data_IF_742193981819
#
_entry.id   IF_742193981819
#
_cell.length_a   1.000
_cell.length_b   1.000
_cell.length_c   1.000
_cell.angle_alpha   90.00
_cell.angle_beta   90.00
_cell.angle_gamma   90.00
#
_symmetry.space_group_name_H-M   'P 1'
#
loop_
_entity.id
_entity.type
_entity.pdbx_description
1 polymer ?
#
# COMPACT_ATOMS: atom_id res chain seq x y z
N UNK A 1 13.23 2.32 -18.26
CA UNK A 1 14.31 2.00 -16.72
C UNK A 1 13.69 2.80 -16.19
N UNK A 2 13.09 4.20 -15.22
CA UNK A 2 12.50 4.69 -14.65
C UNK A 2 11.41 3.51 -13.67
N UNK A 3 10.17 3.37 -14.37
CA UNK A 3 9.11 2.50 -13.98
C UNK A 3 9.83 1.08 -13.90
N UNK A 4 10.73 0.57 -14.41
CA UNK A 4 11.52 -0.99 -13.86
C UNK A 4 12.16 -0.76 -12.49
N UNK A 5 12.45 0.46 -12.40
CA UNK A 5 13.15 0.10 -10.94
C UNK A 5 12.05 0.37 -10.02
N UNK A 6 11.19 1.51 -10.31
CA UNK A 6 9.67 2.04 -9.35
C UNK A 6 8.78 0.32 -9.21
N UNK A 7 9.11 -0.46 -10.11
CA UNK A 7 8.48 -1.33 -10.44
C UNK A 7 8.71 -2.60 -9.60
N UNK A 8 10.23 -2.25 -9.09
CA UNK A 8 11.40 -3.21 -8.59
C UNK A 8 11.08 -2.98 -7.06
N UNK A 9 11.10 -1.56 -6.73
CA UNK A 9 11.10 -1.31 -5.45
C UNK A 9 9.35 -1.42 -4.82
N UNK A 10 8.21 -1.60 -5.88
CA UNK A 10 6.96 -1.93 -5.20
C UNK A 10 6.79 -3.77 -5.17
N UNK A 11 7.47 -4.34 -5.58
CA UNK A 11 7.59 -5.98 -5.57
C UNK A 11 8.36 -5.48 -4.22
N UNK A 12 9.19 -5.63 -4.14
CA UNK A 12 10.05 -5.67 -2.59
C UNK A 12 9.60 -4.94 -1.19
N UNK A 13 8.75 -3.94 -1.49
CA UNK A 13 7.31 -3.10 -0.47
C UNK A 13 6.12 -4.55 -0.10
N UNK A 14 5.73 -5.27 -1.44
CA UNK A 14 5.05 -6.38 -1.22
C UNK A 14 4.95 -7.29 -0.34
N UNK A 15 6.14 -7.41 -0.49
CA UNK A 15 7.02 -8.31 0.71
C UNK A 15 7.46 -8.61 2.05
N UNK A 16 6.85 -7.33 2.35
CA UNK A 16 7.36 -6.48 3.76
C UNK A 16 5.87 -6.55 4.33
N UNK A 17 5.42 -7.08 5.65
CA UNK A 17 4.47 -6.29 5.99
C UNK A 17 4.42 -5.46 6.58
N UNK A 18 3.04 -4.82 6.34
CA UNK A 18 3.02 -3.40 6.69
C UNK A 18 3.57 -2.03 6.19
N UNK A 19 4.39 -2.90 5.18
CA UNK A 19 4.13 -1.55 3.68
C UNK A 19 3.88 -1.92 2.66
N UNK A 20 2.84 -0.34 2.66
CA UNK A 20 1.60 -0.47 0.90
C UNK A 20 2.55 -0.59 0.01
N UNK A 21 2.48 -1.01 -1.08
CA UNK A 21 2.97 -0.63 -2.73
C UNK A 21 1.45 0.24 -3.08
N UNK A 22 0.93 0.63 -2.57
CA UNK A 22 -0.01 2.19 -2.61
C UNK A 22 0.44 3.09 -2.44
N UNK A 23 1.72 3.28 -0.98
CA UNK A 23 2.43 4.21 -0.62
C UNK A 23 3.67 4.43 -1.14
N UNK A 24 4.35 3.27 -1.82
CA UNK A 24 5.22 3.24 -2.48
C UNK A 24 4.68 3.65 -4.26
N UNK A 25 3.22 3.72 -4.80
CA UNK A 25 3.26 4.36 -6.04
C UNK A 25 2.96 6.04 -6.02
N UNK A 26 2.49 5.91 -4.66
CA UNK A 26 2.71 7.41 -4.19
C UNK A 26 3.93 8.28 -4.02
N UNK A 27 4.67 7.63 -3.24
CA UNK A 27 6.18 7.83 -3.19
C UNK A 27 6.73 8.96 -4.48
N UNK A 28 6.58 7.41 -5.40
CA UNK A 28 7.59 7.38 -6.56
C UNK A 28 6.38 8.21 -8.08
N UNK A 29 5.64 8.98 -7.58
CA UNK A 29 4.69 9.87 -8.50
C UNK A 29 4.22 9.00 -10.03
N UNK A 30 3.59 7.85 -9.72
CA UNK A 30 3.08 7.11 -10.58
C UNK A 30 1.97 6.20 -10.27
N UNK A 31 1.38 7.25 -8.97
CA UNK A 31 0.13 6.52 -8.40
C UNK A 31 -1.40 6.85 -9.31
N UNK A 32 -1.20 8.16 -9.90
CA UNK A 32 -2.29 8.75 -10.66
C UNK A 32 -2.36 8.06 -11.97
N UNK A 33 -1.04 7.74 -12.83
CA UNK A 33 -1.12 6.83 -13.68
C UNK A 33 -1.54 5.07 -13.81
N UNK A 34 -1.20 4.52 -12.81
CA UNK A 34 -1.47 3.25 -11.78
C UNK A 34 -3.04 3.52 -11.89
N UNK A 35 -4.12 4.42 -11.13
CA UNK A 35 -5.21 4.10 -11.52
C UNK A 35 -6.06 4.49 -12.63
N UNK A 36 -5.52 5.44 -14.16
CA UNK A 36 -6.12 5.05 -14.54
C UNK A 36 -5.38 4.04 -15.63
N UNK A 37 -4.31 3.37 -15.24
CA UNK A 37 -4.32 2.29 -15.87
C UNK A 37 -5.00 0.36 -15.66
N UNK A 38 -5.82 0.62 -13.87
CA UNK A 38 -6.55 0.10 -13.76
C UNK A 38 -8.14 0.36 -14.09
N UNK A 39 -8.42 1.44 -14.42
CA UNK A 39 -9.70 0.92 -15.07
C UNK A 39 -10.18 0.45 -15.99
N UNK A 40 -11.36 -0.19 -16.46
CA UNK A 40 -12.05 -0.97 -17.18
C UNK A 40 -11.93 -0.34 -18.60
N UNK A 41 -11.58 0.84 -18.60
CA UNK A 41 -11.24 1.08 -20.10
C UNK A 41 -10.29 1.19 -20.64
N UNK A 42 -10.36 0.30 -21.55
CA UNK A 42 -9.52 -0.55 -23.00
C UNK A 42 -8.38 0.30 -23.84
N UNK A 43 -9.09 1.51 -23.49
CA UNK A 43 -8.16 2.92 -24.42
C UNK A 43 -6.87 3.26 -23.62
N UNK A 44 -7.68 3.78 -22.52
CA UNK A 44 -6.26 3.94 -21.16
C UNK A 44 -5.63 2.47 -20.76
N UNK A 45 -6.11 1.34 -20.76
CA UNK A 45 -5.32 -0.04 -20.76
C UNK A 45 -4.15 0.26 -22.03
N UNK A 46 -4.56 0.09 -23.04
CA UNK A 46 -4.01 0.22 -24.17
C UNK A 46 -2.34 0.99 -24.30
N UNK A 47 -3.27 2.80 -24.10
CA UNK A 47 -2.23 3.83 -23.98
C UNK A 47 -0.82 3.51 -22.77
N UNK A 48 -1.69 2.68 -21.83
CA UNK A 48 -0.82 2.87 -20.87
C UNK A 48 0.22 1.31 -20.51
N UNK A 49 0.01 0.41 -21.95
CA UNK A 49 0.41 -0.54 -21.54
C UNK A 49 2.05 -1.02 -21.49
N UNK A 50 2.29 -0.09 -22.46
CA UNK A 50 4.31 0.09 -21.70
C UNK A 50 4.55 0.53 -20.26
N UNK A 51 3.80 1.38 -19.64
CA UNK A 51 4.08 1.90 -18.61
C UNK A 51 3.69 0.05 -17.43
N UNK A 52 2.45 -0.54 -17.85
CA UNK A 52 2.43 -1.70 -17.06
C UNK A 52 3.03 -2.65 -17.26
N UNK A 53 3.35 -3.22 -18.44
CA UNK A 53 4.53 -4.42 -18.91
C UNK A 53 5.64 -3.82 -18.18
N UNK A 54 6.20 -2.53 -18.63
CA UNK A 54 7.39 -2.42 -17.27
C UNK A 54 7.59 -2.31 -15.97
N UNK A 55 6.83 -1.50 -15.67
CA UNK A 55 6.13 -1.94 -13.89
C UNK A 55 6.13 -2.96 -13.64
N UNK A 56 5.36 -4.27 -14.75
CA UNK A 56 4.77 -5.11 -13.98
C UNK A 56 6.22 -6.37 -13.75
N UNK A 57 6.82 -6.14 -14.98
CA UNK A 57 8.24 -7.13 -15.55
C UNK A 57 9.13 -6.52 -13.69
N UNK A 58 9.44 -5.23 -13.66
CA UNK A 58 9.79 -4.68 -12.37
C UNK A 58 9.22 -5.34 -11.42
N UNK A 59 8.17 -5.22 -10.73
CA UNK A 59 7.57 -6.08 -9.51
C UNK A 59 8.08 -7.50 -9.54
N UNK A 60 7.87 -8.42 -10.84
CA UNK A 60 8.23 -9.49 -10.45
C UNK A 60 9.76 -9.73 -10.21
N UNK A 61 10.59 -9.22 -11.39
CA UNK A 61 11.64 -9.01 -10.57
C UNK A 61 12.40 -8.82 -9.46
N UNK A 62 11.75 -7.68 -8.90
CA UNK A 62 12.10 -7.21 -7.31
C UNK A 62 11.26 -7.97 -6.39
N UNK A 63 10.53 -8.86 -6.46
CA UNK A 63 10.23 -9.98 -6.02
C UNK A 63 11.22 -10.97 -5.75
N UNK A 64 11.69 -11.44 -7.15
CA UNK A 64 12.21 -12.48 -7.56
C UNK A 64 13.99 -12.45 -6.74
N UNK A 65 14.55 -11.28 -7.34
CA UNK A 65 15.70 -11.12 -7.05
C UNK A 65 16.43 -10.60 -5.76
N UNK A 66 15.06 -9.60 -4.86
CA UNK A 66 15.33 -9.25 -3.54
C UNK A 66 14.76 -9.74 -2.45
N UNK A 67 13.21 -10.60 -2.72
CA UNK A 67 12.53 -11.09 -2.08
C UNK A 67 13.37 -11.99 -0.54
N UNK A 68 14.25 -12.66 -1.22
CA UNK A 68 14.90 -13.33 0.31
C UNK A 68 16.01 -12.71 0.84
N UNK A 69 16.22 -11.25 0.38
CA UNK A 69 17.34 -10.18 0.69
C UNK A 69 16.88 -9.46 1.83
N UNK A 70 15.45 -9.30 1.43
CA UNK A 70 15.12 -8.89 2.02
C UNK A 70 13.94 -9.36 3.45
N UNK A 71 13.88 -10.08 3.01
CA UNK A 71 13.42 -11.26 4.45
C UNK A 71 14.51 -11.49 5.45
N UNK A 72 15.66 -12.08 4.54
CA UNK A 72 17.01 -11.58 5.86
C UNK A 72 17.53 -10.67 6.12
N UNK A 73 17.12 -9.58 6.12
CA UNK A 73 17.66 -8.14 6.60
C UNK A 73 15.75 -7.73 7.19
N UNK A 74 14.77 -8.34 7.20
CA UNK A 74 13.57 -8.24 7.76
C UNK A 74 13.93 -8.90 8.89
N UNK A 75 14.08 -10.09 9.05
CA UNK A 75 14.53 -10.97 10.18
C UNK A 75 15.60 -10.36 11.07
N UNK A 76 16.82 -10.19 10.49
CA UNK A 76 17.73 -9.76 11.27
C UNK A 76 18.44 -8.17 12.01
N UNK A 77 17.83 -7.85 11.34
CA UNK A 77 17.98 -6.41 11.17
C UNK A 77 16.24 -5.58 11.15
N UNK A 78 15.04 -6.19 11.68
CA UNK A 78 14.14 -5.51 11.69
C UNK A 78 14.14 -4.19 11.95
N UNK A 79 14.83 -3.55 13.10
CA UNK A 79 14.50 -1.94 13.30
C UNK A 79 15.62 -1.35 12.06
N UNK A 80 16.46 -1.82 11.52
CA UNK A 80 17.01 -0.83 10.66
C UNK A 80 16.05 -0.81 9.14
N UNK A 81 15.78 -2.48 9.03
CA UNK A 81 14.53 -2.33 7.68
C UNK A 81 13.42 -1.35 7.74
N UNK A 82 12.99 -1.24 9.15
CA UNK A 82 11.41 -0.53 8.86
C UNK A 82 12.17 0.63 9.00
N UNK A 83 13.03 1.17 9.21
CA UNK A 83 13.45 2.91 9.86
C UNK A 83 13.93 3.26 8.63
N UNK A 84 14.32 2.35 7.44
CA UNK A 84 14.64 2.97 6.30
C UNK A 84 13.32 2.96 5.11
N UNK A 85 12.58 2.28 5.72
CA UNK A 85 11.09 2.30 4.97
C UNK A 85 10.00 3.83 5.29
N UNK A 86 10.36 4.05 6.49
CA UNK A 86 9.89 4.98 7.83
C UNK A 86 10.75 6.55 6.85
N UNK A 87 11.67 6.22 7.05
CA UNK A 87 12.65 7.34 5.76
C UNK A 87 12.09 7.36 4.56
N UNK A 88 11.82 6.66 3.56
CA UNK A 88 11.39 6.97 2.68
C UNK A 88 9.45 6.98 2.26
N UNK A 89 9.39 6.76 3.51
CA UNK A 89 7.64 7.52 3.64
C UNK A 89 7.97 8.77 3.97
N UNK A 90 8.97 9.56 5.12
CA UNK A 90 8.86 10.58 5.43
C UNK A 90 9.53 11.47 4.68
N UNK A 91 10.82 11.10 3.90
CA UNK A 91 10.82 12.25 2.54
C UNK A 91 9.74 12.21 1.33
N UNK A 92 8.86 11.14 1.27
CA UNK A 92 8.03 12.14 0.40
C UNK A 92 6.66 13.12 0.56
N UNK A 93 6.57 13.50 2.25
CA UNK A 93 6.08 14.50 1.92
C UNK A 93 5.58 15.80 1.85
N UNK A 94 7.13 16.16 1.69
CA UNK A 94 7.09 17.26 0.69
C UNK A 94 6.28 17.59 -0.79
N UNK A 95 6.68 16.09 -1.05
CA UNK A 95 5.87 16.44 -2.53
C UNK A 95 4.25 16.16 -2.46
N UNK A 96 3.80 15.35 -1.38
CA UNK A 96 2.52 15.14 -1.09
C UNK A 96 1.91 16.79 -0.76
N UNK A 97 2.56 17.28 -0.26
CA UNK A 97 2.28 18.57 0.89
C UNK A 97 2.25 19.72 -0.45
N UNK A 98 3.35 19.81 -1.44
CA UNK A 98 2.99 20.43 -2.32
C UNK A 98 1.76 19.86 -3.40
N UNK A 99 1.47 18.85 -3.59
CA UNK A 99 0.12 19.07 -4.35
C UNK A 99 -0.97 19.26 -3.65
N UNK A 100 -1.09 18.91 -1.70
CA UNK A 100 -2.33 20.23 -1.49
C UNK A 100 -2.39 21.44 -1.52
N UNK A 101 -0.91 22.14 -1.88
CA UNK A 101 -0.75 23.70 -1.67
C UNK A 101 -0.80 23.93 -3.66
N UNK A 102 -0.64 23.58 -4.47
CA UNK A 102 -1.02 23.53 -5.51
C UNK A 102 -2.38 23.51 -5.92
N UNK A 103 -3.28 22.46 -5.00
CA UNK A 103 -4.54 22.92 -5.35
C UNK A 103 -5.38 23.91 -4.87
N UNK A 104 -4.82 25.13 -4.14
CA UNK A 104 -5.27 25.53 -3.29
C UNK A 104 -4.88 26.35 -1.77
N UNK A 105 -5.02 27.49 -0.99
CA UNK A 105 -5.21 27.67 0.07
C UNK A 105 -5.76 26.51 1.28
N UNK A 106 -4.90 26.29 1.87
CA UNK A 106 -5.57 24.87 2.85
C UNK A 106 -6.71 25.92 3.93
N UNK A 107 -8.04 25.57 3.30
CA UNK A 107 -9.10 26.00 4.10
C UNK A 107 -9.19 25.14 5.59
N UNK A 108 -9.80 25.83 6.49
CA UNK A 108 -9.80 25.01 8.31
C UNK A 108 -10.53 24.35 7.61
N UNK A 109 -11.56 23.66 7.27
CA UNK A 109 -12.08 22.27 7.04
C UNK A 109 -11.39 21.52 6.12
N UNK A 110 -9.72 21.79 5.68
CA UNK A 110 -9.19 20.92 5.21
C UNK A 110 -8.66 19.61 6.90
N UNK A 111 -9.20 20.26 7.82
CA UNK A 111 -8.76 19.26 9.45
C UNK A 111 -9.05 18.04 9.15
N UNK A 112 -10.44 17.98 8.72
CA UNK A 112 -11.25 16.57 8.87
C UNK A 112 -10.47 16.09 7.78
N UNK A 113 -10.20 16.11 6.28
CA UNK A 113 -9.66 14.95 5.22
C UNK A 113 -8.49 14.78 5.83
N UNK A 114 -7.26 15.19 6.69
CA UNK A 114 -6.16 14.78 7.32
C UNK A 114 -6.23 13.85 8.41
N UNK A 115 -7.11 14.30 9.35
CA UNK A 115 -6.93 13.42 10.78
C UNK A 115 -7.60 12.80 11.20
N UNK A 116 -9.10 11.98 10.08
CA UNK A 116 -9.71 11.09 10.55
C UNK A 116 -8.92 10.32 9.66
N UNK A 117 -8.34 9.52 8.33
CA UNK A 117 -7.13 8.89 8.18
C UNK A 117 -5.99 8.60 8.72
N UNK A 118 -5.69 9.72 9.55
CA UNK A 118 -4.22 9.52 10.17
C UNK A 118 -4.73 8.85 12.00
N UNK A 119 -6.01 9.33 12.28
CA UNK A 119 -6.21 8.22 13.59
C UNK A 119 -6.92 7.01 13.44
N UNK A 120 -7.56 6.91 12.10
CA UNK A 120 -7.37 5.56 11.48
C UNK A 120 -5.78 4.31 11.57
N UNK A 121 -5.07 4.80 11.28
CA UNK A 121 -4.04 4.57 11.05
C UNK A 121 -3.73 4.22 12.40
N UNK A 122 -3.61 5.79 13.41
CA UNK A 122 -2.67 5.28 14.45
C UNK A 122 -3.56 4.24 15.42
N UNK A 123 -4.68 4.01 15.04
CA UNK A 123 -5.52 2.92 16.01
C UNK A 123 -4.83 1.97 15.26
N UNK A 124 -4.98 1.44 13.72
CA UNK A 124 -4.29 0.42 13.57
C UNK A 124 -3.11 0.20 13.89
N UNK A 125 -2.42 1.23 13.99
CA UNK A 125 -0.40 1.20 14.34
C UNK A 125 -1.07 0.05 15.91
N UNK A 126 -1.75 0.72 16.62
CA UNK A 126 -1.96 0.29 18.19
C UNK A 126 -2.60 -1.31 18.75
N UNK A 127 -3.05 -1.59 17.59
CA UNK A 127 -3.86 -2.98 17.33
C UNK A 127 -2.40 -3.99 16.65
N UNK A 128 -1.63 -3.50 16.57
CA UNK A 128 -0.40 -4.27 15.62
C UNK A 128 -0.82 -5.27 14.77
N UNK A 129 0.12 -6.16 14.45
CA UNK A 129 -0.14 -7.27 13.16
C UNK A 129 -0.92 -8.48 14.06
N UNK A 130 -2.06 -8.11 14.57
CA UNK A 130 -2.31 -9.95 15.17
C UNK A 130 -3.96 -9.34 15.67
N UNK A 131 -4.92 -10.04 15.22
CA UNK A 131 -5.97 -10.33 15.77
C UNK A 131 -6.26 -11.84 15.37
N UNK A 132 -6.51 -13.05 16.31
CA UNK A 132 -6.36 -14.39 16.09
C UNK A 132 -8.04 -14.25 15.52
N UNK A 133 -8.30 -13.75 14.88
CA UNK A 133 -9.62 -13.75 14.22
C UNK A 133 -9.35 -15.29 12.61
N UNK A 134 -8.85 -16.39 13.04
CA UNK A 134 -8.80 -17.24 12.07
C UNK A 134 -10.20 -17.90 11.58
N UNK A 135 -11.11 -17.12 10.94
CA UNK A 135 -11.74 -18.08 10.41
C UNK A 135 -11.34 -18.66 8.85
N UNK A 136 -11.18 -20.03 9.07
CA UNK A 136 -10.72 -20.93 8.01
C UNK A 136 -12.03 -21.41 7.46
N UNK A 137 -12.28 -21.14 6.07
CA UNK A 137 -13.82 -21.22 5.30
C UNK A 137 -13.22 -22.60 4.86
N UNK A 138 -13.64 -23.84 4.51
CA UNK A 138 -13.05 -24.75 4.03
C UNK A 138 -14.23 -25.47 3.23
N UNK A 139 -15.26 -24.83 3.14
CA UNK A 139 -17.03 -25.14 2.47
C UNK A 139 -17.48 -23.93 1.77
N UNK A 140 -18.03 -23.74 0.38
CA UNK A 140 -17.98 -23.31 -0.05
C UNK A 140 -19.80 -23.15 0.23
N UNK A 141 -20.43 -22.10 0.84
CA UNK A 141 -21.84 -22.06 1.20
C UNK A 141 -22.27 -20.44 0.63
N UNK A 142 -23.36 -20.20 0.01
CA UNK A 142 -23.59 -18.79 -0.35
C UNK A 142 -23.27 -17.99 0.61
N UNK A 143 -22.91 -17.70 1.82
CA UNK A 143 -22.48 -16.97 3.00
C UNK A 143 -21.27 -16.57 2.48
N UNK A 144 -20.38 -18.08 2.68
CA UNK A 144 -19.04 -18.08 2.40
C UNK A 144 -18.56 -17.27 1.19
N UNK A 145 -19.28 -17.50 0.03
CA UNK A 145 -19.13 -16.80 -1.30
C UNK A 145 -19.27 -15.56 -0.90
N UNK A 146 -20.09 -14.51 -0.52
CA UNK A 146 -21.04 -13.58 -0.10
C UNK A 146 -19.72 -13.06 0.47
N UNK A 147 -18.93 -13.73 1.47
CA UNK A 147 -17.77 -12.71 2.34
C UNK A 147 -16.95 -12.93 1.92
N UNK A 148 -16.27 -13.73 0.67
CA UNK A 148 -15.11 -13.78 0.29
C UNK A 148 -15.66 -12.57 -1.00
N UNK A 149 -16.27 -12.20 -1.42
CA UNK A 149 -16.63 -11.60 -2.49
C UNK A 149 -16.78 -10.07 -1.89
N UNK A 150 -17.55 -9.75 -0.50
CA UNK A 150 -16.76 -8.31 -0.11
C UNK A 150 -15.45 -8.55 0.50
N UNK A 151 -14.77 -9.22 1.19
CA UNK A 151 -13.62 -9.80 1.54
C UNK A 151 -12.51 -9.31 0.42
N UNK A 152 -12.65 -9.86 -0.73
CA UNK A 152 -11.97 -9.34 -2.10
C UNK A 152 -12.27 -8.07 -2.42
N UNK A 153 -13.18 -7.70 -2.53
CA UNK A 153 -13.72 -6.08 -2.92
C UNK A 153 -13.20 -5.07 -2.07
N UNK A 154 -13.33 -5.33 -0.29
CA UNK A 154 -12.74 -4.15 0.23
C UNK A 154 -11.27 -4.56 0.35
N UNK A 155 -10.44 -5.47 0.68
CA UNK A 155 -9.38 -5.74 -0.01
C UNK A 155 -8.29 -5.35 -0.97
N UNK A 156 -8.96 -5.36 -1.93
CA UNK A 156 -8.83 -4.88 -3.50
C UNK A 156 -8.61 -2.88 -3.41
N UNK A 157 -9.60 -2.76 -2.89
CA UNK A 157 -10.13 -1.21 -3.10
C UNK A 157 -9.28 -0.90 -1.81
N UNK A 158 -8.42 -1.45 -0.74
CA UNK A 158 -7.54 -1.09 0.10
C UNK A 158 -6.22 -1.06 -0.19
N UNK A 159 -5.83 -1.99 -1.27
CA UNK A 159 -4.96 -2.16 -1.94
C UNK A 159 -4.55 -0.79 -3.12
N UNK A 160 -5.63 -0.13 -2.87
CA UNK A 160 -5.43 1.33 -4.32
C UNK A 160 -4.77 2.31 -2.80
N UNK A 161 -5.65 2.30 -1.73
CA UNK A 161 -5.56 3.70 -0.93
C UNK A 161 -4.50 3.74 -0.35
N UNK A 162 -3.14 4.39 -0.40
CA UNK A 162 -1.69 4.05 -0.01
C UNK A 162 -1.93 4.63 1.66
N UNK A 163 -1.05 3.82 2.20
CA UNK A 163 -0.94 3.59 3.83
C UNK A 163 -1.56 2.20 4.37
N UNK A 164 -2.41 1.50 3.73
CA UNK A 164 -3.46 0.57 4.06
C UNK A 164 -3.18 -0.75 3.39
N UNK A 165 -2.96 -1.63 3.90
CA UNK A 165 -2.69 -3.08 3.46
C UNK A 165 -3.49 -3.75 3.28
N UNK A 166 -4.15 -4.33 2.17
CA UNK A 166 -5.39 -5.33 1.68
C UNK A 166 -4.91 -6.51 2.64
N UNK A 167 -3.60 -6.78 2.84
CA UNK A 167 -3.38 -7.69 3.67
C UNK A 167 -3.77 -7.91 5.31
N UNK A 168 -3.21 -7.08 5.36
CA UNK A 168 -4.06 -6.68 7.06
C UNK A 168 -5.71 -6.42 7.61
N UNK A 169 -6.06 -5.70 6.27
CA UNK A 169 -7.36 -5.81 6.32
C UNK A 169 -8.13 -7.34 6.06
N UNK A 170 -7.45 -8.32 5.59
CA UNK A 170 -8.00 -9.92 5.52
C UNK A 170 -7.63 -10.29 6.59
N UNK A 171 -6.68 -9.86 7.62
CA UNK A 171 -6.50 -10.64 8.90
C UNK A 171 -7.65 -9.88 9.67
N UNK A 172 -7.70 -8.60 9.84
CA UNK A 172 -8.89 -8.44 10.35
C UNK A 172 -10.32 -8.56 10.40
N UNK A 173 -10.43 -8.72 9.49
CA UNK A 173 -11.80 -9.42 8.75
C UNK A 173 -12.00 -11.02 8.90
N UNK A 174 -10.46 -11.75 8.80
CA UNK A 174 -10.34 -13.00 9.38
C UNK A 174 -10.68 -14.23 8.09
N UNK A 175 -10.04 -13.14 7.00
CA UNK A 175 -10.64 -14.43 5.84
C UNK A 175 -9.00 -14.52 5.41
N UNK A 176 -7.68 -13.89 6.05
CA UNK A 176 -6.25 -14.15 5.57
C UNK A 176 -6.12 -15.55 5.46
N UNK A 177 -6.27 -16.25 6.34
CA UNK A 177 -5.92 -17.30 6.33
C UNK A 177 -6.78 -18.57 5.49
N UNK A 178 -7.83 -18.27 5.06
CA UNK A 178 -8.63 -18.92 4.28
C UNK A 178 -8.28 -18.70 3.00
N UNK A 179 -7.72 -17.36 2.60
CA UNK A 179 -7.52 -16.81 1.31
C UNK A 179 -6.03 -17.49 1.24
N UNK A 180 -5.31 -17.38 1.79
CA UNK A 180 -3.82 -18.04 1.54
C UNK A 180 -3.78 -19.82 1.61
N UNK A 181 -4.54 -19.94 2.31
CA UNK A 181 -4.82 -21.84 2.11
C UNK A 181 -5.50 -21.98 0.94
N UNK A 182 -6.43 -21.36 0.34
CA UNK A 182 -7.23 -21.68 -0.72
C UNK A 182 -6.03 -21.08 -2.39
N UNK A 183 -4.99 -20.32 -1.72
CA UNK A 183 -4.19 -20.56 -2.70
C UNK A 183 -3.56 -21.45 -2.69
N UNK A 184 -2.40 -22.05 -1.58
CA UNK A 184 -1.74 -22.79 -1.46
C UNK A 184 -1.95 -24.62 -1.88
N UNK A 185 -3.56 -25.01 -1.90
CA UNK A 185 -4.22 -25.73 -2.05
C UNK A 185 -5.00 -25.78 -3.71
N UNK A 186 -4.52 -24.62 -4.38
CA UNK A 186 -5.35 -24.35 -5.89
C UNK A 186 -6.64 -24.90 -5.68
N UNK A 187 -7.26 -23.86 -4.73
CA UNK A 187 -8.80 -24.16 -4.55
C UNK A 187 -9.59 -23.36 -5.34
N UNK A 188 -9.93 -23.37 -6.41
CA UNK A 188 -10.11 -22.68 -7.26
C UNK A 188 -11.81 -22.05 -6.74
N UNK A 189 -12.69 -22.92 -6.54
CA UNK A 189 -13.76 -22.44 -6.03
C UNK A 189 -13.89 -21.74 -4.71
N UNK A 190 -12.80 -21.59 -3.85
CA UNK A 190 -12.96 -20.23 -3.04
C UNK A 190 -12.34 -19.17 -3.51
N UNK A 191 -11.29 -19.27 -4.57
CA UNK A 191 -10.32 -18.44 -5.25
C UNK A 191 -11.31 -17.33 -5.89
N UNK A 192 -12.49 -18.10 -6.65
CA UNK A 192 -13.22 -17.72 -7.84
C UNK A 192 -14.57 -16.25 -7.20
N UNK A 193 -14.99 -16.57 -6.05
CA UNK A 193 -16.11 -15.62 -5.50
C UNK A 193 -14.95 -14.31 -4.52
N UNK A 194 -13.21 -14.72 -4.41
CA UNK A 194 -12.77 -13.81 -3.77
C UNK A 194 -12.63 -12.57 -4.93
N UNK A 195 -11.61 -13.45 -6.14
CA UNK A 195 -11.26 -13.19 -7.38
C UNK A 195 -12.31 -12.28 -7.93
N UNK A 196 -13.81 -12.38 -7.76
CA UNK A 196 -14.51 -11.24 -8.68
C UNK A 196 -14.59 -10.40 -7.69
N UNK A 197 -14.54 -10.75 -6.34
CA UNK A 197 -14.79 -9.33 -5.13
C UNK A 197 -13.45 -8.48 -5.47
N UNK A 198 -12.21 -8.81 -5.81
CA UNK A 198 -10.80 -7.92 -6.27
C UNK A 198 -11.34 -7.47 -7.38
N UNK A 199 -11.94 -7.82 -8.21
CA UNK A 199 -11.95 -7.02 -10.02
C UNK A 199 -12.68 -5.82 -9.39
N UNK A 200 -14.16 -6.23 -8.77
CA UNK A 200 -15.29 -5.38 -8.26
C UNK A 200 -14.36 -4.00 -7.64
N UNK A 201 -13.64 -4.65 -6.56
CA UNK A 201 -12.86 -3.82 -5.87
C UNK A 201 -11.68 -2.51 -6.60
N UNK A 202 -11.24 -3.31 -7.47
CA UNK A 202 -9.97 -2.74 -7.89
C UNK A 202 -10.73 -1.85 -9.13
N UNK A 203 -11.68 -2.36 -9.63
CA UNK A 203 -12.31 -1.30 -10.61
C UNK A 203 -13.43 -0.34 -10.30
N UNK A 204 -13.98 -0.49 -8.99
CA UNK A 204 -15.39 0.09 -8.07
C UNK A 204 -13.78 1.56 -7.55
N UNK A 205 -13.05 1.04 -7.11
CA UNK A 205 -11.92 1.58 -6.29
C UNK A 205 -11.42 2.66 -7.07
N UNK A 206 -10.78 2.24 -7.98
CA UNK A 206 -9.60 2.83 -8.72
C UNK A 206 -10.45 4.17 -9.70
N UNK A 207 -12.08 4.04 -9.86
CA UNK A 207 -13.12 5.21 -10.38
C UNK A 207 -13.46 5.92 -9.39
N UNK A 208 -13.28 5.40 -8.22
CA UNK A 208 -14.01 6.30 -7.01
C UNK A 208 -12.51 7.56 -6.62
N UNK A 209 -11.57 6.47 -6.52
CA UNK A 209 -10.39 7.55 -6.27
C UNK A 209 -9.91 8.44 -7.57
N UNK A 210 -10.14 8.16 -8.53
CA UNK A 210 -9.74 9.14 -9.03
C UNK A 210 -10.91 10.03 -9.30
N UNK A 211 -12.33 9.85 -9.29
CA UNK A 211 -13.08 10.94 -9.07
C UNK A 211 -12.70 12.13 -8.16
N UNK A 212 -12.16 11.79 -6.51
CA UNK A 212 -11.94 12.43 -5.73
C UNK A 212 -10.74 12.85 -5.55
N UNK A 213 -9.84 12.69 -6.70
CA UNK A 213 -8.41 12.97 -6.92
C UNK A 213 -9.09 14.33 -7.67
N UNK A 214 -9.60 14.20 -9.05
CA UNK A 214 -9.93 15.05 -10.02
C UNK A 214 -10.98 16.24 -9.77
N UNK A 215 -12.52 15.75 -8.51
CA UNK A 215 -13.38 17.04 -7.84
C UNK A 215 -13.15 17.41 -6.78
N UNK A 216 -12.13 16.72 -5.97
CA UNK A 216 -11.61 17.22 -4.66
C UNK A 216 -10.30 17.11 -4.23
N UNK A 217 -9.46 17.29 -5.26
CA UNK A 217 -8.06 17.37 -4.77
C UNK A 217 -7.25 17.48 -3.55
N UNK A 218 -7.27 18.30 -3.41
CA UNK A 218 -6.88 18.80 -1.80
C UNK A 218 -7.07 18.27 -0.41
N UNK A 219 -8.49 18.08 -0.70
CA UNK A 219 -9.08 17.04 0.60
C UNK A 219 -8.61 15.31 0.52
N UNK A 220 -8.51 15.17 -1.17
CA UNK A 220 -7.72 13.81 -1.47
C UNK A 220 -6.48 13.73 -0.99
N UNK A 221 -5.49 14.59 -1.27
CA UNK A 221 -4.17 14.74 -0.85
C UNK A 221 -3.82 14.37 0.19
N UNK A 222 -4.72 15.27 1.02
CA UNK A 222 -4.75 15.09 2.59
C UNK A 222 -5.14 13.92 3.07
N UNK A 223 -6.29 13.43 2.88
CA UNK A 223 -6.43 11.77 3.29
C UNK A 223 -5.10 11.21 2.71
N UNK A 224 -4.65 11.19 1.71
CA UNK A 224 -3.37 10.71 1.17
C UNK A 224 -1.91 10.89 2.33
N UNK A 225 -1.98 12.40 3.09
CA UNK A 225 -1.13 12.90 3.59
C UNK A 225 -1.55 11.98 4.95
N UNK A 226 -2.68 12.01 5.42
CA UNK A 226 -2.77 11.37 6.65
C UNK A 226 -2.70 10.45 7.38
N UNK A 227 -3.25 9.40 5.92
CA UNK A 227 -2.84 8.05 5.76
C UNK A 227 -1.03 7.63 5.54
N UNK A 228 -0.30 8.53 4.52
CA UNK A 228 1.31 8.37 4.85
C UNK A 228 1.69 8.29 5.91
N UNK A 229 1.38 9.88 6.54
CA UNK A 229 2.17 9.82 8.22
C UNK A 229 1.63 8.84 9.01
N UNK A 230 0.03 8.35 9.12
CA UNK A 230 -0.40 6.99 9.79
C UNK A 230 0.78 6.24 9.60
N UNK A 231 1.12 5.80 8.74
CA UNK A 231 2.07 4.34 7.96
C UNK A 231 3.18 4.53 8.31
N UNK A 232 3.56 5.51 8.95
CA UNK A 232 5.19 5.77 9.46
C UNK A 232 5.19 4.56 11.05
N UNK A 233 3.85 5.22 11.77
CA UNK A 233 3.32 4.45 12.90
C UNK A 233 3.20 2.94 13.27
N UNK A 234 2.46 2.38 11.82
CA UNK A 234 2.10 1.25 12.01
C UNK A 234 3.95 0.32 11.52
N UNK A 235 4.30 0.57 11.03
CA UNK A 235 5.71 -0.34 11.18
C UNK A 235 7.10 0.34 11.96
N UNK A 236 6.65 1.02 12.75
CA UNK A 236 7.40 1.64 13.90
C UNK A 236 7.87 0.55 14.62
N UNK A 237 8.88 0.24 14.45
CA UNK A 237 9.52 -1.14 16.05
C UNK A 237 10.57 -0.75 16.88
N UNK A 238 9.81 0.59 17.28
CA UNK A 238 10.54 1.14 18.59
C UNK A 238 11.85 1.48 18.85
N UNK A 239 12.40 2.43 19.61
CA UNK A 239 14.04 2.71 19.36
C UNK A 239 14.95 2.22 20.42
N UNK A 240 16.41 1.91 20.16
CA UNK A 240 17.06 1.41 21.19
C UNK A 240 18.65 2.14 20.95
N UNK A 241 18.94 2.79 22.67
CA UNK A 241 19.77 4.11 22.49
C UNK A 241 21.27 2.90 22.93
N UNK A 242 21.52 2.09 21.68
CA UNK A 242 22.83 1.14 21.75
C UNK A 242 23.44 1.44 19.27
N UNK A 243 24.18 0.80 19.40
CA UNK A 243 24.90 1.29 17.99
C UNK A 243 23.82 0.42 16.85
N UNK A 244 22.75 -0.35 17.63
CA UNK A 244 21.99 -0.87 16.23
C UNK A 244 20.93 0.40 16.18
N UNK A 245 20.48 1.25 17.05
CA UNK A 245 19.78 2.09 16.93
C UNK A 245 20.51 3.28 15.94
N UNK A 246 21.72 3.76 16.12
CA UNK A 246 21.94 4.99 15.78
C UNK A 246 22.33 4.17 14.07
N UNK A 247 22.10 2.89 13.47
CA UNK A 247 22.12 2.91 12.27
C UNK A 247 20.94 2.70 11.85
N UNK A 248 19.84 2.97 12.80
CA UNK A 248 18.96 2.32 12.43
C UNK A 248 18.31 4.15 11.66
N UNK A 249 18.85 4.77 12.19
CA UNK A 249 18.49 6.56 12.20
C UNK A 249 19.54 7.32 11.15
N UNK A 250 20.65 6.40 10.69
CA UNK A 250 21.46 6.43 9.22
C UNK A 250 19.81 6.11 7.90
N UNK A 251 20.00 4.87 8.46
CA UNK A 251 19.03 4.01 7.30
C UNK A 251 17.84 4.99 7.34
N UNK A 252 17.03 5.77 8.71
CA UNK A 252 16.05 6.91 8.13
C UNK A 252 16.16 7.76 7.04
N UNK A 253 17.36 8.24 7.43
CA UNK A 253 17.98 9.52 7.16
C UNK A 253 18.42 8.85 5.48
N UNK A 254 18.94 8.13 5.28
CA UNK A 254 18.87 7.14 3.96
C UNK A 254 18.05 7.49 3.10
N UNK A 255 16.96 7.01 3.93
CA UNK A 255 16.06 6.30 3.17
C UNK A 255 15.01 7.65 2.45
N UNK A 256 14.78 8.49 3.68
CA UNK A 256 14.17 10.45 3.32
C UNK A 256 14.95 10.79 2.41
N UNK A 257 16.19 10.97 2.36
CA UNK A 257 17.25 11.45 1.11
C UNK A 257 17.05 11.08 0.08
N UNK A 258 17.19 10.02 0.01
CA UNK A 258 16.89 8.94 -1.54
C UNK A 258 15.28 9.34 -1.83
N UNK A 259 14.37 9.36 -1.14
CA UNK A 259 12.88 9.59 -1.61
C UNK A 259 12.87 11.36 -1.82
N UNK A 260 13.05 11.68 -1.25
CA UNK A 260 13.39 13.30 -1.34
C UNK A 260 13.87 13.36 -2.73
N UNK A 261 14.96 12.95 -2.89
CA UNK A 261 15.60 13.18 -4.20
C UNK A 261 14.69 12.90 -5.74
N UNK A 262 13.68 11.32 -5.21
CA UNK A 262 13.01 10.96 -6.70
C UNK A 262 12.25 12.13 -6.19
N UNK A 263 11.53 12.44 -5.59
CA UNK A 263 10.25 12.94 -5.43
C UNK A 263 10.53 14.46 -6.30
N UNK A 264 11.60 14.96 -6.76
CA UNK A 264 12.02 16.61 -7.07
C UNK A 264 11.92 16.56 -8.44
N UNK A 265 12.33 14.67 -9.54
CA UNK A 265 12.23 14.79 -11.09
C UNK A 265 10.76 14.33 -11.16
#
# INVERSE_FOLDING_TARGET
>A
MRNLLVGMILGVANVIPGVSAGTMAVVFKIYDRLLDSISLDIEKLKENFSFLATLGVGVILGVLLFSNAITYLYENFNMQTNYAFMGVILGSIPMIYGKITDAGKIETSAVVPFTIPLLIMLYMALQGEGGENSFVITELSLWAATMLIIAGMISAFTMIIPGISGSFILLTIGCYTTIITAISDFNIMLLMPFGMGVVIGLVGGSKLVRILLERYTQATYLVILGLVVGSVFTIFPGFTLNFSGIVSVIALVIGAVVSYAFSQE
#
